data_IF_635244536819
#
_entry.id   IF_635244536819
#
_cell.length_a   1.000
_cell.length_b   1.000
_cell.length_c   1.000
_cell.angle_alpha   90.00
_cell.angle_beta   90.00
_cell.angle_gamma   90.00
#
_symmetry.space_group_name_H-M   'P 1'
#
loop_
_entity.id
_entity.type
_entity.pdbx_description
1 polymer ?
#
# COMPACT_ATOMS: atom_id res chain seq x y z
N UNK A 1 -0.11 -5.28 18.58
CA UNK A 1 1.27 -5.84 18.13
C UNK A 1 1.81 -4.03 17.36
N UNK A 2 2.97 -3.75 17.30
CA UNK A 2 3.95 -2.97 16.91
C UNK A 2 3.79 -2.68 15.30
N UNK A 3 3.45 -1.98 15.04
CA UNK A 3 2.63 -1.51 13.64
C UNK A 3 4.19 -1.84 12.54
N UNK A 4 5.48 -1.44 13.07
CA UNK A 4 7.31 -1.87 12.44
C UNK A 4 6.84 -2.89 12.45
N UNK A 5 6.24 -4.06 13.27
CA UNK A 5 6.87 -5.66 12.89
C UNK A 5 6.01 -6.32 11.81
N UNK A 6 5.69 -5.73 10.99
CA UNK A 6 4.50 -6.08 9.90
C UNK A 6 5.56 -5.97 8.50
N UNK A 7 6.64 -4.49 8.47
CA UNK A 7 7.27 -4.51 7.26
C UNK A 7 8.78 -5.42 8.04
N UNK A 8 8.41 -6.38 6.47
CA UNK A 8 8.96 -7.91 6.09
C UNK A 8 10.21 -7.36 5.41
N UNK A 9 11.03 -8.22 4.90
CA UNK A 9 11.61 -8.37 3.82
C UNK A 9 11.01 -9.57 3.14
N UNK A 10 11.31 -9.77 1.66
CA UNK A 10 10.02 -10.52 0.69
C UNK A 10 10.66 -11.93 0.97
N UNK A 11 11.72 -12.73 1.62
CA UNK A 11 12.12 -13.93 2.06
C UNK A 11 11.10 -14.58 3.38
N UNK A 12 11.26 -12.99 3.84
CA UNK A 12 9.88 -13.52 5.08
C UNK A 12 8.88 -13.66 4.92
N UNK A 13 7.98 -13.42 3.48
CA UNK A 13 6.21 -13.57 3.19
C UNK A 13 6.36 -15.10 3.44
N UNK A 14 5.51 -15.43 4.05
CA UNK A 14 4.95 -16.57 4.05
C UNK A 14 4.40 -17.41 2.24
N UNK A 15 4.71 -18.64 2.27
CA UNK A 15 3.61 -19.10 0.96
C UNK A 15 2.43 -19.29 1.24
N UNK A 16 1.69 -18.43 -0.19
CA UNK A 16 0.20 -18.57 -0.31
C UNK A 16 -0.32 -17.30 0.25
N UNK A 17 0.67 -15.94 0.80
CA UNK A 17 0.30 -14.88 0.95
C UNK A 17 -0.48 -14.10 -0.40
N UNK A 18 -1.46 -13.67 -0.45
CA UNK A 18 -1.82 -12.17 -1.41
C UNK A 18 -1.23 -11.14 -1.42
N UNK A 19 -0.65 -10.78 -2.66
CA UNK A 19 0.26 -9.52 -2.75
C UNK A 19 -0.76 -8.57 -3.66
N UNK A 20 -1.04 -7.39 -2.89
CA UNK A 20 -1.31 -6.43 -3.54
C UNK A 20 0.05 -4.80 -3.92
N UNK A 21 -0.01 -4.20 -4.86
CA UNK A 21 0.59 -3.32 -5.12
C UNK A 21 0.08 -1.94 -4.99
N UNK A 22 0.79 -0.85 -4.70
CA UNK A 22 0.17 0.37 -4.77
C UNK A 22 1.08 1.70 -4.56
N UNK A 23 0.86 2.88 -4.71
CA UNK A 23 1.99 3.97 -3.77
C UNK A 23 1.61 4.01 -2.41
N UNK A 24 0.42 4.67 -1.89
CA UNK A 24 -0.33 4.73 -1.11
C UNK A 24 0.10 6.38 -0.32
N UNK A 25 0.17 7.21 -1.33
CA UNK A 25 0.70 8.10 -1.23
C UNK A 25 0.03 9.78 -1.86
N UNK A 26 -1.01 10.24 -0.80
CA UNK A 26 -0.84 10.30 0.40
C UNK A 26 -1.63 8.75 1.09
N UNK A 27 -2.01 8.15 1.66
CA UNK A 27 -2.55 7.25 2.37
C UNK A 27 -4.10 7.42 2.77
N UNK A 28 -5.45 7.23 2.17
CA UNK A 28 -6.73 7.61 1.72
C UNK A 28 -7.52 6.40 2.76
N UNK A 29 -8.31 6.93 3.08
CA UNK A 29 -9.31 6.03 3.72
C UNK A 29 -9.88 5.09 3.10
N UNK A 30 -10.06 5.38 1.62
CA UNK A 30 -10.84 4.62 0.59
C UNK A 30 -9.73 3.16 0.33
N UNK A 31 -8.36 3.16 0.86
CA UNK A 31 -7.37 2.35 0.65
C UNK A 31 -7.97 1.22 1.37
N UNK A 32 -8.42 1.66 2.76
CA UNK A 32 -8.96 0.51 3.57
C UNK A 32 -9.72 -0.36 2.68
N UNK A 33 -10.70 -0.03 2.68
CA UNK A 33 -11.71 -0.62 1.58
C UNK A 33 -10.89 -1.53 0.10
N UNK A 34 -9.96 -1.05 -0.27
CA UNK A 34 -9.69 -1.28 -1.95
C UNK A 34 -8.29 -2.69 -0.80
N UNK A 35 -7.67 -2.73 0.14
CA UNK A 35 -7.58 -3.50 0.42
C UNK A 35 -7.82 -4.63 1.32
N UNK A 36 -9.12 -4.24 1.79
CA UNK A 36 -9.91 -5.65 2.09
C UNK A 36 -10.69 -5.88 0.92
N UNK A 37 -11.21 -5.35 -0.04
CA UNK A 37 -11.34 -6.70 -1.33
C UNK A 37 -10.47 -7.23 -2.25
N UNK A 38 -8.95 -6.56 -2.20
CA UNK A 38 -7.98 -7.51 -2.70
C UNK A 38 -6.99 -8.01 -1.53
N UNK A 39 -7.70 -8.51 -0.51
CA UNK A 39 -7.69 -9.13 0.62
C UNK A 39 -8.58 -10.50 -0.18
N UNK A 40 -9.99 -10.64 -0.52
CA UNK A 40 -10.72 -11.63 -0.96
C UNK A 40 -10.88 -12.55 0.08
N UNK A 41 -10.80 -13.53 -0.27
CA UNK A 41 -10.87 -15.08 0.52
C UNK A 41 -9.77 -15.02 0.89
N UNK A 42 -8.47 -14.94 0.91
CA UNK A 42 -7.06 -15.11 0.94
C UNK A 42 -6.60 -14.80 2.87
N UNK A 43 -6.30 -15.59 3.34
CA UNK A 43 -5.85 -15.97 5.05
C UNK A 43 -4.73 -14.53 5.57
N UNK A 44 -4.15 -14.55 4.53
CA UNK A 44 -3.08 -13.72 4.69
C UNK A 44 -3.09 -12.18 3.32
N UNK A 45 -2.77 -10.88 3.95
CA UNK A 45 -2.47 -10.13 2.97
C UNK A 45 -1.13 -9.43 3.15
N UNK A 46 -0.31 -9.29 1.86
CA UNK A 46 0.89 -8.55 1.78
C UNK A 46 0.89 -7.40 1.19
N UNK A 47 1.14 -6.12 1.10
CA UNK A 47 1.07 -4.98 0.51
C UNK A 47 2.61 -4.75 0.16
N UNK A 48 3.25 -4.66 -1.11
CA UNK A 48 4.60 -3.92 -2.40
C UNK A 48 3.81 -2.15 -2.02
N UNK A 49 4.94 -1.77 -1.09
CA UNK A 49 4.69 -0.07 -1.50
C UNK A 49 5.94 0.02 -2.77
N UNK A 50 5.63 0.77 -3.86
CA UNK A 50 5.90 1.11 -5.12
C UNK A 50 5.91 2.62 -4.80
N UNK A 51 7.01 3.06 -5.90
CA UNK A 51 7.34 4.72 -5.89
C UNK A 51 6.19 5.03 -6.82
N UNK A 52 5.40 6.27 -6.42
CA UNK A 52 4.60 7.38 -7.64
C UNK A 52 6.18 8.23 -8.23
N UNK A 53 5.54 8.77 -9.26
CA UNK A 53 6.59 9.44 -10.02
C UNK A 53 7.37 10.73 -9.43
N UNK A 54 6.08 11.19 -8.70
CA UNK A 54 6.40 12.63 -7.47
C UNK A 54 5.91 12.34 -6.25
N UNK A 55 6.70 11.23 -5.18
CA UNK A 55 6.57 11.19 -4.40
C UNK A 55 6.07 12.23 -2.96
N UNK A 56 5.00 12.51 -2.63
CA UNK A 56 4.57 13.41 -1.57
C UNK A 56 5.42 12.73 0.16
N UNK A 57 5.62 11.15 0.09
CA UNK A 57 5.85 10.49 1.32
C UNK A 57 7.05 9.65 0.97
N UNK A 58 7.99 9.65 1.77
CA UNK A 58 8.71 8.40 1.58
C UNK A 58 8.17 7.21 1.21
N UNK A 59 8.69 6.38 1.01
CA UNK A 59 8.71 4.68 0.83
C UNK A 59 8.28 4.37 2.27
N UNK A 60 9.35 4.62 2.74
CA UNK A 60 9.20 4.02 4.24
C UNK A 60 7.89 4.46 5.44
N UNK A 61 7.63 5.50 4.72
CA UNK A 61 6.63 6.49 5.91
C UNK A 61 6.06 5.87 4.85
N UNK A 62 5.04 5.64 4.55
CA UNK A 62 4.06 4.91 3.28
C UNK A 62 3.50 3.56 3.83
N UNK A 63 4.92 2.49 3.79
CA UNK A 63 5.14 1.30 4.40
C UNK A 63 4.52 1.26 6.17
N UNK A 64 5.17 2.02 6.78
CA UNK A 64 4.25 2.40 7.98
C UNK A 64 2.71 2.66 8.24
N UNK A 65 2.20 3.89 7.57
CA UNK A 65 1.43 3.67 7.37
C UNK A 65 0.01 2.77 6.76
N UNK A 66 0.98 1.61 6.29
CA UNK A 66 -0.01 0.75 5.04
C UNK A 66 -0.33 -0.22 6.24
N UNK A 67 0.92 -0.21 6.71
CA UNK A 67 1.60 -1.38 8.08
C UNK A 67 0.26 -1.51 9.32
N UNK A 68 -0.20 0.58 9.88
CA UNK A 68 -0.88 0.32 10.82
C UNK A 68 -2.50 0.17 10.59
N UNK A 69 -2.75 -0.31 9.27
CA UNK A 69 -4.11 -0.77 9.05
C UNK A 69 -4.30 -2.35 9.26
N UNK A 70 -5.57 -2.72 10.05
CA UNK A 70 -5.82 -3.85 10.37
C UNK A 70 -5.81 -4.50 9.50
N UNK A 71 -6.40 -4.38 8.04
CA UNK A 71 -6.83 -5.16 6.99
C UNK A 71 -5.43 -5.66 6.29
N UNK A 72 -3.81 -5.64 6.61
CA UNK A 72 -2.87 -6.26 6.19
C UNK A 72 -1.99 -6.51 7.20
N UNK A 73 -1.30 -7.56 6.65
CA UNK A 73 -0.86 -8.48 7.67
C UNK A 73 0.84 -8.26 7.29
N UNK A 74 1.31 -8.05 6.08
CA UNK A 74 2.83 -7.68 5.87
C UNK A 74 2.79 -6.68 4.87
N UNK A 75 3.91 -5.78 5.36
CA UNK A 75 4.17 -4.58 3.94
C UNK A 75 5.65 -5.17 3.92
N UNK A 76 6.05 -4.94 2.25
CA UNK A 76 7.12 -4.99 1.27
C UNK A 76 7.64 -3.94 0.77
N UNK A 77 8.73 -3.43 0.86
CA UNK A 77 9.07 -1.98 0.16
C UNK A 77 9.30 -3.04 -1.04
N UNK A 78 9.51 -2.18 -2.22
CA UNK A 78 9.44 -2.56 -3.34
C UNK A 78 11.08 -3.00 -4.32
N UNK A 79 11.09 -4.47 -4.48
CA UNK A 79 12.65 -5.02 -4.84
C UNK A 79 12.42 -5.73 -6.36
N UNK A 80 13.74 -5.81 -6.54
CA UNK A 80 13.38 -6.83 -8.34
C UNK A 80 13.14 -8.08 -8.05
N UNK A 81 13.71 -8.66 -6.47
CA UNK A 81 12.92 -9.82 -6.29
C UNK A 81 11.87 -10.51 -6.24
N UNK A 82 11.15 -9.24 -5.87
CA UNK A 82 8.94 -9.81 -5.51
C UNK A 82 8.55 -10.11 -6.89
N UNK A 83 7.85 -11.20 -6.63
CA UNK A 83 7.24 -11.51 -7.84
C UNK A 83 6.25 -10.24 -7.97
N UNK A 84 5.68 -10.73 -8.67
CA UNK A 84 4.22 -9.52 -9.45
C UNK A 84 3.01 -9.59 -8.60
N UNK A 85 2.37 -8.75 -8.15
CA UNK A 85 1.12 -8.77 -7.19
C UNK A 85 -0.14 -9.36 -8.00
N UNK A 86 -0.83 -9.98 -7.23
CA UNK A 86 -1.95 -10.39 -7.64
C UNK A 86 -2.85 -9.73 -8.02
N UNK A 87 -3.21 -8.35 -7.30
CA UNK A 87 -4.27 -7.23 -6.90
C UNK A 87 -3.24 -6.05 -7.35
N UNK A 88 -2.76 -5.58 -8.61
CA UNK A 88 -2.07 -4.18 -8.89
C UNK A 88 -3.08 -2.68 -8.99
N UNK A 89 -3.17 -1.94 -8.09
CA UNK A 89 -3.65 -0.47 -7.65
C UNK A 89 -3.04 0.40 -8.31
N UNK A 90 -2.05 0.42 -8.74
CA UNK A 90 -0.91 1.80 -9.35
C UNK A 90 -1.89 2.95 -9.63
N UNK A 91 -2.80 2.67 -10.33
CA UNK A 91 -3.09 3.66 -11.21
C UNK A 91 -4.40 3.72 -10.50
N UNK A 92 -5.25 3.16 -9.67
CA UNK A 92 -6.63 3.82 -8.82
C UNK A 92 -6.10 4.55 -7.71
N UNK A 93 -4.98 4.26 -7.52
CA UNK A 93 -4.33 5.11 -6.00
C UNK A 93 -3.96 5.95 -6.90
N UNK A 94 -2.93 6.54 -7.65
CA UNK A 94 -2.83 7.74 -8.37
C UNK A 94 -3.74 8.49 -9.08
N UNK A 95 -4.90 7.91 -9.33
CA UNK A 95 -6.39 8.85 -9.52
C UNK A 95 -6.97 8.97 -8.22
N UNK A 96 -6.69 8.83 -7.28
CA UNK A 96 -6.80 9.20 -6.21
C UNK A 96 -6.50 10.04 -5.31
N UNK A 97 -5.07 9.89 -5.27
CA UNK A 97 -4.12 10.73 -5.06
C UNK A 97 -4.27 12.46 -5.89
N UNK A 98 -4.22 12.21 -7.12
CA UNK A 98 -4.63 13.42 -7.63
C UNK A 98 -6.19 14.28 -7.34
N UNK A 99 -7.10 13.51 -7.00
CA UNK A 99 -8.21 14.12 -6.87
C UNK A 99 -8.16 14.31 -5.26
N UNK A 100 -7.79 13.94 -4.34
CA UNK A 100 -7.13 14.13 -3.20
C UNK A 100 -6.64 15.68 -3.38
N UNK A 101 -5.36 15.82 -3.88
CA UNK A 101 -4.59 16.76 -4.05
C UNK A 101 -5.16 18.17 -4.71
N UNK A 102 -6.14 17.88 -5.95
CA UNK A 102 -6.91 18.92 -6.06
C UNK A 102 -7.75 19.76 -5.47
N UNK A 103 -8.33 18.89 -4.71
CA UNK A 103 -9.31 19.23 -3.48
C UNK A 103 -8.89 19.91 -2.45
N UNK A 104 -7.54 19.36 -1.92
CA UNK A 104 -7.19 20.44 -1.11
C UNK A 104 -6.39 21.73 -1.49
N UNK A 105 -6.28 21.73 -2.73
CA UNK A 105 -5.64 22.59 -2.98
C UNK A 105 -6.49 23.82 -3.38
N UNK A 106 -8.06 23.80 -3.86
CA UNK A 106 -9.08 24.38 -3.50
C UNK A 106 -9.95 25.05 -2.42
N UNK A 107 -9.44 23.92 -1.45
CA UNK A 107 -9.74 24.90 0.00
C UNK A 107 -8.75 25.52 0.57
N UNK A 108 -7.42 25.86 0.04
CA UNK A 108 -6.73 26.73 0.23
C UNK A 108 -6.29 28.26 -0.28
N UNK A 109 -7.04 28.31 -1.12
CA UNK A 109 -7.23 29.72 -2.00
C UNK A 109 -8.86 30.21 -1.70
#
# INVERSE_FOLDING_TARGET
MDSRSKIVLPAELPAGTRLASGYFDPLLTVHAAWLAEARGASDKLAVIIKDPPVPILSARARAELVAALKVVDFVVLDQPSLPAADVQLEQRDAAAAAAFVAHVRQRQG
#
